data_IF_428131088208
#
_entry.id   IF_428131088208
#
_cell.length_a   1.000
_cell.length_b   1.000
_cell.length_c   1.000
_cell.angle_alpha   90.00
_cell.angle_beta   90.00
_cell.angle_gamma   90.00
#
_symmetry.space_group_name_H-M   'P 1'
#
loop_
_entity.id
_entity.type
_entity.pdbx_description
1 polymer ?
#
# COMPACT_ATOMS: atom_id res chain seq x y z
N UNK A 1 -15.01 14.93 -10.84
CA UNK A 1 -14.49 16.44 -10.76
C UNK A 1 -16.09 17.00 -11.52
N UNK A 2 -16.79 16.31 -12.11
CA UNK A 2 -17.62 16.79 -12.84
C UNK A 2 -19.45 17.44 -11.59
N UNK A 3 -19.22 16.40 -10.77
CA UNK A 3 -19.85 16.54 -9.87
C UNK A 3 -19.63 17.58 -8.97
N UNK A 4 -18.64 18.06 -8.69
CA UNK A 4 -18.09 19.01 -7.98
C UNK A 4 -18.23 20.86 -8.62
N UNK A 5 -17.73 20.58 -9.61
CA UNK A 5 -18.25 21.97 -10.39
C UNK A 5 -19.95 22.08 -10.43
N UNK A 6 -20.29 21.44 -10.88
CA UNK A 6 -22.01 20.99 -11.49
C UNK A 6 -22.16 21.43 -9.78
N UNK A 7 -21.79 20.95 -8.16
CA UNK A 7 -22.75 21.33 -7.38
C UNK A 7 -22.31 22.65 -6.48
N UNK A 8 -20.96 23.46 -7.21
CA UNK A 8 -20.52 24.97 -6.86
C UNK A 8 -21.14 25.60 -7.82
N UNK A 9 -21.35 25.68 -8.99
CA UNK A 9 -22.26 26.14 -9.51
C UNK A 9 -23.62 26.43 -9.41
N UNK A 10 -24.20 24.99 -8.97
CA UNK A 10 -25.78 25.63 -8.17
C UNK A 10 -26.11 26.04 -7.03
N UNK A 11 -25.22 26.07 -6.03
CA UNK A 11 -25.12 26.88 -4.92
C UNK A 11 -24.70 28.38 -5.34
N UNK A 12 -23.71 28.57 -6.60
CA UNK A 12 -23.15 29.82 -6.47
C UNK A 12 -24.58 30.32 -7.70
N UNK A 13 -25.68 29.82 -8.19
CA UNK A 13 -26.84 30.51 -9.07
C UNK A 13 -27.35 30.98 -8.47
N UNK A 14 -27.53 31.21 -7.03
CA UNK A 14 -28.32 32.16 -6.25
C UNK A 14 -28.08 33.77 -6.16
N UNK A 15 -26.70 33.70 -6.10
CA UNK A 15 -25.85 34.65 -5.71
C UNK A 15 -24.97 35.96 -6.86
N UNK A 16 -24.85 34.87 -8.24
CA UNK A 16 -24.04 35.34 -9.27
C UNK A 16 -25.10 35.91 -10.36
N UNK A 17 -24.59 36.62 -11.41
CA UNK A 17 -25.17 37.19 -12.00
C UNK A 17 -24.46 35.98 -13.30
N UNK A 18 -25.81 36.10 -14.84
CA UNK A 18 -24.90 35.14 -15.91
C UNK A 18 -23.59 35.29 -16.13
N UNK A 19 -23.68 36.30 -16.54
CA UNK A 19 -22.06 36.78 -16.71
C UNK A 19 -20.54 36.11 -15.77
N UNK A 20 -21.12 36.49 -14.25
CA UNK A 20 -20.28 36.28 -13.13
C UNK A 20 -20.22 34.52 -13.37
N UNK A 21 -21.30 34.11 -13.51
CA UNK A 21 -21.53 32.56 -13.35
C UNK A 21 -20.32 31.88 -14.51
N UNK A 22 -20.96 32.60 -15.85
CA UNK A 22 -19.74 32.05 -16.72
C UNK A 22 -18.60 32.17 -16.23
N UNK A 23 -18.30 33.13 -15.74
CA UNK A 23 -16.57 33.43 -15.59
C UNK A 23 -16.23 32.58 -14.38
N UNK A 24 -17.11 32.30 -13.27
CA UNK A 24 -17.18 31.61 -12.70
C UNK A 24 -16.32 30.10 -13.12
N UNK A 25 -17.63 29.45 -13.91
CA UNK A 25 -17.52 28.05 -14.45
C UNK A 25 -15.71 27.67 -15.61
N UNK A 26 -15.80 28.89 -16.21
CA UNK A 26 -14.37 29.43 -16.92
C UNK A 26 -13.70 28.92 -15.87
N UNK A 27 -13.18 29.64 -14.93
CA UNK A 27 -11.82 29.70 -13.81
C UNK A 27 -11.74 28.45 -13.52
N UNK A 28 -13.14 27.78 -12.36
CA UNK A 28 -13.36 26.56 -12.23
C UNK A 28 -12.38 25.64 -13.16
N UNK A 29 -13.06 25.42 -14.25
CA UNK A 29 -12.55 24.51 -15.46
C UNK A 29 -11.26 24.80 -15.85
N UNK A 30 -10.43 25.89 -15.85
CA UNK A 30 -9.28 26.09 -16.00
C UNK A 30 -8.49 25.47 -14.71
N UNK A 31 -8.32 26.02 -13.37
CA UNK A 31 -7.95 25.45 -12.85
C UNK A 31 -8.18 23.77 -12.03
N UNK A 32 -9.34 23.24 -12.51
CA UNK A 32 -9.31 22.19 -12.25
C UNK A 32 -8.51 21.45 -13.22
N UNK A 33 -8.14 21.93 -14.75
CA UNK A 33 -7.71 21.34 -15.94
C UNK A 33 -6.19 21.14 -15.84
N UNK A 34 -5.70 22.64 -15.42
CA UNK A 34 -4.04 22.87 -15.06
C UNK A 34 -3.64 21.42 -13.93
N UNK A 35 -4.58 21.67 -12.53
CA UNK A 35 -3.92 21.13 -11.42
C UNK A 35 -4.18 19.26 -12.05
N UNK A 36 -5.07 19.02 -12.76
CA UNK A 36 -4.83 17.40 -13.50
C UNK A 36 -3.88 17.45 -14.49
N UNK A 37 -3.36 18.21 -15.12
CA UNK A 37 -2.66 18.03 -16.45
C UNK A 37 -1.20 18.25 -15.84
N UNK A 38 -0.76 18.52 -14.58
CA UNK A 38 0.19 18.88 -14.04
C UNK A 38 0.35 17.27 -13.15
N UNK A 39 -0.77 17.02 -12.54
CA UNK A 39 -1.10 15.83 -11.72
C UNK A 39 -0.74 14.64 -12.90
N UNK A 40 -1.19 14.74 -13.91
CA UNK A 40 -1.01 13.37 -15.36
C UNK A 40 0.43 13.57 -15.23
N UNK A 41 1.84 14.30 -14.98
CA UNK A 41 2.48 14.49 -15.64
C UNK A 41 3.83 13.34 -14.93
N UNK A 42 3.38 12.84 -13.70
CA UNK A 42 3.83 12.50 -12.97
C UNK A 42 4.37 11.02 -13.09
N UNK A 43 5.37 10.21 -13.79
CA UNK A 43 5.09 9.17 -14.00
C UNK A 43 4.87 7.61 -12.49
N UNK A 44 4.71 6.77 -13.40
CA UNK A 44 4.26 5.76 -12.03
C UNK A 44 5.78 5.05 -10.98
N UNK A 45 6.79 5.56 -11.99
CA UNK A 45 8.23 5.05 -11.32
C UNK A 45 8.60 6.52 -10.14
N UNK A 46 8.23 7.65 -10.69
CA UNK A 46 8.43 8.84 -9.70
C UNK A 46 7.46 8.87 -8.51
N UNK A 47 6.34 8.30 -8.71
CA UNK A 47 5.67 8.49 -7.51
C UNK A 47 6.11 6.95 -6.29
N UNK A 48 6.29 5.92 -7.27
CA UNK A 48 7.53 4.92 -6.70
C UNK A 48 8.59 5.52 -5.66
N UNK A 49 9.40 6.11 -6.35
CA UNK A 49 10.47 6.79 -5.46
C UNK A 49 10.20 8.03 -4.43
N UNK A 50 8.79 8.73 -4.49
CA UNK A 50 8.59 9.55 -3.76
C UNK A 50 8.24 8.49 -2.40
N UNK A 51 7.68 7.82 -2.74
CA UNK A 51 6.92 6.96 -1.74
C UNK A 51 8.04 6.18 -0.71
N UNK A 52 9.10 5.72 -1.41
CA UNK A 52 10.40 5.19 -0.93
C UNK A 52 11.09 6.33 -0.11
N UNK A 53 11.58 7.66 -0.97
CA UNK A 53 12.36 8.84 -0.06
C UNK A 53 11.37 9.04 1.22
N UNK A 54 9.92 9.18 1.46
CA UNK A 54 9.12 9.27 2.30
C UNK A 54 9.15 8.39 3.26
N UNK A 55 9.21 6.89 3.38
CA UNK A 55 9.46 5.72 3.95
C UNK A 55 10.54 5.79 4.90
N UNK A 56 12.14 6.24 3.57
CA UNK A 56 13.08 6.65 4.80
C UNK A 56 13.19 7.57 5.27
N UNK A 57 12.48 8.57 5.31
CA UNK A 57 12.37 9.48 6.25
C UNK A 57 11.44 9.34 7.30
N UNK A 58 10.64 8.24 7.42
CA UNK A 58 9.90 7.60 8.49
C UNK A 58 10.80 6.97 9.31
N UNK A 59 12.23 6.74 8.96
CA UNK A 59 12.94 6.03 9.44
C UNK A 59 12.78 4.37 9.65
N UNK A 60 12.33 4.06 8.21
CA UNK A 60 12.04 2.65 7.65
C UNK A 60 13.53 1.80 7.63
N UNK A 61 13.95 0.94 8.00
CA UNK A 61 15.21 0.21 7.67
C UNK A 61 15.13 -0.08 6.08
N UNK A 62 16.65 0.03 5.26
CA UNK A 62 16.66 -0.68 4.08
C UNK A 62 16.30 -1.47 3.73
N UNK A 63 16.41 -2.77 4.42
CA UNK A 63 15.20 -4.03 4.19
C UNK A 63 13.83 -3.93 3.67
N UNK A 64 13.17 -3.10 4.54
CA UNK A 64 11.86 -2.41 4.67
C UNK A 64 11.67 -2.17 3.43
N UNK A 65 12.73 -0.40 3.05
CA UNK A 65 12.58 0.22 1.73
C UNK A 65 12.53 -0.84 0.56
N UNK A 66 13.47 -1.70 0.47
CA UNK A 66 13.93 -2.71 -0.57
C UNK A 66 12.73 -3.85 -0.77
N UNK A 67 12.18 -4.09 0.20
CA UNK A 67 10.53 -4.70 0.12
C UNK A 67 9.38 -3.99 -0.11
N UNK A 68 9.44 -2.86 0.09
CA UNK A 68 8.28 -1.87 -0.34
C UNK A 68 9.47 -1.92 -2.35
N UNK A 69 10.08 -1.36 -2.09
CA UNK A 69 10.97 -0.86 -3.90
C UNK A 69 9.66 -2.27 -4.79
N UNK A 70 10.60 -3.91 -4.48
CA UNK A 70 10.95 -4.77 -5.33
C UNK A 70 8.66 -5.22 -5.58
N UNK A 71 8.10 -5.02 -4.62
CA UNK A 71 6.67 -5.56 -4.24
C UNK A 71 6.15 -4.58 -5.30
N UNK A 72 6.07 -3.16 -4.88
CA UNK A 72 5.48 -2.20 -5.76
C UNK A 72 5.52 -2.02 -7.39
N UNK A 73 6.85 -2.17 -7.69
CA UNK A 73 7.38 -2.30 -8.69
C UNK A 73 6.91 -3.69 -10.02
N UNK A 74 6.99 -4.97 -9.04
CA UNK A 74 5.96 -5.65 -9.58
C UNK A 74 4.71 -5.90 -9.80
N UNK A 75 3.73 -4.83 -9.03
CA UNK A 75 2.17 -4.39 -9.49
C UNK A 75 2.73 -4.05 -10.86
N UNK A 76 3.24 -2.70 -10.78
CA UNK A 76 3.58 -1.56 -11.67
C UNK A 76 3.62 -2.12 -12.99
N UNK A 77 4.50 -3.12 -13.35
CA UNK A 77 4.94 -3.96 -14.70
C UNK A 77 4.23 -5.37 -14.51
N UNK A 78 3.20 -5.71 -14.11
CA UNK A 78 2.09 -6.66 -14.30
C UNK A 78 0.84 -5.80 -14.81
N UNK A 79 0.62 -4.90 -13.80
CA UNK A 79 -0.63 -4.20 -14.11
C UNK A 79 -0.51 -2.95 -14.92
N UNK A 80 -0.76 -3.04 -16.68
CA UNK A 80 -0.91 -2.19 -17.45
C UNK A 80 -1.66 -0.92 -16.91
N UNK A 81 -2.45 -0.57 -16.25
CA UNK A 81 -3.28 0.34 -15.78
C UNK A 81 -2.55 1.94 -15.24
N UNK A 82 -2.47 3.15 -15.30
CA UNK A 82 -2.00 4.11 -14.94
C UNK A 82 -2.62 3.95 -13.35
N UNK A 83 -1.28 4.32 -12.15
CA UNK A 83 -1.48 4.24 -10.63
C UNK A 83 -2.73 5.17 -10.29
N UNK A 84 -3.51 6.24 -10.58
CA UNK A 84 -4.54 6.96 -10.63
C UNK A 84 -5.80 6.06 -10.71
N UNK A 85 -5.71 5.23 -11.76
CA UNK A 85 -6.86 4.99 -12.32
C UNK A 85 -7.21 3.13 -12.37
N UNK A 86 -5.67 2.72 -11.45
CA UNK A 86 -5.79 1.31 -10.89
C UNK A 86 -7.49 1.12 -9.74
N UNK A 87 -8.02 0.10 -10.44
CA UNK A 87 -9.35 -0.43 -10.00
C UNK A 87 -9.03 -1.91 -8.46
N UNK A 88 -9.96 -1.27 -7.53
CA UNK A 88 -9.60 -2.82 -7.04
C UNK A 88 -9.62 -4.30 -6.88
N UNK A 89 -10.19 -4.41 -8.24
CA UNK A 89 -10.83 -5.25 -9.16
C UNK A 89 -9.37 -5.82 -9.41
N UNK A 90 -8.59 -4.93 -10.12
CA UNK A 90 -7.13 -4.98 -10.66
C UNK A 90 -6.13 -5.70 -10.20
N UNK A 91 -6.43 -4.88 -8.61
CA UNK A 91 -5.36 -5.57 -7.15
C UNK A 91 -5.52 -6.94 -6.85
N UNK A 92 -7.09 -7.42 -6.95
CA UNK A 92 -7.17 -8.57 -6.48
C UNK A 92 -7.13 -9.49 -7.29
N UNK A 93 -6.86 -9.36 -8.82
CA UNK A 93 -6.56 -10.33 -9.71
C UNK A 93 -4.83 -10.59 -9.85
N UNK A 94 -4.54 -9.23 -9.61
CA UNK A 94 -2.94 -9.38 -9.43
C UNK A 94 -2.80 -9.97 -8.19
N UNK A 95 -3.02 -10.08 -7.16
CA UNK A 95 -2.96 -10.53 -5.46
C UNK A 95 -3.38 -12.15 -6.09
N UNK A 96 -4.18 -12.79 -6.84
CA UNK A 96 -4.50 -14.17 -7.20
C UNK A 96 -3.28 -14.50 -7.53
N UNK A 97 -3.00 -13.92 -9.01
CA UNK A 97 -2.39 -14.39 -9.83
C UNK A 97 -1.10 -14.28 -9.39
N UNK A 98 -0.41 -13.81 -8.82
CA UNK A 98 0.42 -13.69 -8.03
C UNK A 98 0.95 -14.95 -7.07
N UNK A 99 0.14 -15.06 -6.17
CA UNK A 99 0.15 -16.64 -5.60
C UNK A 99 -0.05 -17.57 -6.20
N UNK A 100 -0.63 -17.67 -7.33
CA UNK A 100 -0.75 -18.81 -8.21
C UNK A 100 1.07 -19.33 -8.51
N UNK A 101 1.44 -17.81 -8.96
CA UNK A 101 2.75 -18.15 -10.22
C UNK A 101 3.63 -18.19 -9.06
N UNK A 102 3.99 -17.71 -8.05
CA UNK A 102 5.15 -18.05 -6.64
C UNK A 102 4.98 -19.14 -6.20
N UNK A 103 3.69 -19.79 -6.03
CA UNK A 103 2.77 -20.57 -5.24
C UNK A 103 3.37 -20.24 -3.93
N UNK A 104 3.11 -19.37 -3.18
CA UNK A 104 2.79 -18.83 -2.18
C UNK A 104 1.79 -19.02 -1.06
N UNK A 105 2.36 -19.09 0.33
CA UNK A 105 1.15 -19.52 1.17
C UNK A 105 0.53 -17.70 1.78
N UNK A 106 -0.40 -17.84 1.96
CA UNK A 106 -1.55 -17.28 2.46
C UNK A 106 -0.28 -16.07 3.20
N UNK A 107 0.40 -16.14 4.20
CA UNK A 107 1.14 -15.07 4.87
C UNK A 107 1.98 -14.27 3.98
N UNK A 108 2.51 -14.86 2.93
CA UNK A 108 3.24 -14.50 1.85
C UNK A 108 2.37 -13.24 1.05
N UNK A 109 0.99 -13.65 0.79
CA UNK A 109 0.33 -13.03 0.09
C UNK A 109 -0.58 -12.02 0.77
N UNK A 110 -0.47 -11.89 1.95
CA UNK A 110 -0.94 -10.89 3.02
C UNK A 110 0.18 -9.85 3.41
N UNK A 111 1.51 -10.22 3.52
CA UNK A 111 2.49 -9.26 3.47
C UNK A 111 2.53 -8.35 2.14
N UNK A 112 2.63 -8.81 0.57
CA UNK A 112 2.31 -8.43 -0.27
C UNK A 112 1.25 -7.54 -0.46
N UNK A 113 -0.14 -7.77 0.13
CA UNK A 113 -1.10 -7.06 0.20
C UNK A 113 -1.01 -5.78 0.80
N UNK A 114 -0.39 -6.22 2.58
CA UNK A 114 0.30 -5.05 3.36
C UNK A 114 1.16 -4.12 2.74
N UNK A 115 2.27 -4.64 1.83
CA UNK A 115 2.44 -3.06 1.12
C UNK A 115 2.33 -2.43 0.04
N UNK A 116 1.95 -2.99 -0.78
CA UNK A 116 0.57 -2.15 -1.37
C UNK A 116 -0.20 -1.44 -1.33
N UNK A 117 -0.91 -1.85 0.37
CA UNK A 117 -2.12 -1.10 1.01
C UNK A 117 -0.92 0.26 1.35
N UNK A 118 0.36 0.32 2.02
CA UNK A 118 0.67 1.27 2.24
C UNK A 118 1.31 2.18 1.51
N UNK A 119 1.65 1.93 0.43
CA UNK A 119 1.95 2.65 -1.01
C UNK A 119 0.57 3.36 -1.45
N UNK A 120 -0.89 2.70 -1.65
CA UNK A 120 -1.95 3.29 -2.01
C UNK A 120 -2.50 4.35 -0.92
N UNK A 121 -2.16 3.93 0.74
CA UNK A 121 -2.52 4.74 1.98
C UNK A 121 -1.55 6.08 1.62
N UNK A 122 -0.83 6.10 1.56
CA UNK A 122 0.36 7.05 1.12
C UNK A 122 -0.24 7.92 0.02
N UNK A 123 -0.29 7.26 -1.26
CA UNK A 123 -0.81 8.20 -2.43
C UNK A 123 -2.03 9.01 -1.99
N UNK A 124 -2.93 8.24 -1.07
CA UNK A 124 -4.06 8.71 -1.09
C UNK A 124 -4.39 9.91 -0.25
N UNK A 125 -3.00 9.99 1.32
CA UNK A 125 -2.62 10.74 2.51
C UNK A 125 -1.97 12.10 1.50
N UNK A 126 -1.13 12.17 0.74
CA UNK A 126 -0.41 13.35 -0.20
C UNK A 126 -1.52 13.47 -1.46
N UNK A 127 -2.86 13.37 -1.50
CA UNK A 127 -3.71 13.72 -2.71
C UNK A 127 -3.15 13.35 -4.26
N UNK A 128 -2.16 12.35 -4.22
CA UNK A 128 -2.09 11.88 -5.36
C UNK A 128 -3.54 11.10 -6.28
N UNK A 129 -4.32 10.38 -5.36
CA UNK A 129 -5.87 9.57 -5.68
C UNK A 129 -6.57 10.22 -4.98
N UNK A 130 -7.84 10.32 -5.18
CA UNK A 130 -8.77 10.27 -4.49
C UNK A 130 -9.22 9.58 -3.39
N UNK A 131 -9.04 8.22 -3.53
CA UNK A 131 -9.76 7.31 -2.54
C UNK A 131 -8.60 5.94 -3.38
N UNK A 132 -8.04 5.16 -2.13
CA UNK A 132 -6.96 4.08 -2.39
C UNK A 132 -7.94 3.11 -2.46
N UNK A 133 -7.27 2.35 -3.56
CA UNK A 133 -8.20 1.17 -4.12
C UNK A 133 -8.10 -0.07 -3.72
N UNK A 134 -7.17 -0.34 -2.64
CA UNK A 134 -7.14 -1.64 -1.07
C UNK A 134 -8.32 -1.09 -0.06
N UNK A 135 -8.83 0.24 0.18
CA UNK A 135 -10.02 -0.14 1.30
C UNK A 135 -10.91 -1.24 1.27
N UNK A 136 -11.00 -1.88 0.19
CA UNK A 136 -11.93 -2.64 0.36
C UNK A 136 -11.33 -4.53 0.60
N UNK A 137 -9.82 -4.25 0.20
CA UNK A 137 -9.27 -5.42 0.09
C UNK A 137 -8.79 -5.67 1.72
N UNK A 138 -9.40 -6.54 2.32
CA UNK A 138 -9.43 -6.67 3.88
C UNK A 138 -7.92 -8.04 4.16
N UNK A 139 -8.04 -7.78 4.99
CA UNK A 139 -6.70 -8.98 5.66
C UNK A 139 -6.85 -10.60 5.41
N UNK A 140 -5.60 -11.26 4.92
CA UNK A 140 -6.01 -12.48 4.33
C UNK A 140 -5.77 -13.22 5.89
N UNK A 141 -7.20 -14.02 6.31
CA UNK A 141 -6.95 -14.70 7.44
C UNK A 141 -6.00 -15.78 7.07
N UNK A 142 -5.12 -16.07 8.22
CA UNK A 142 -3.88 -17.23 7.74
C UNK A 142 -4.53 -17.93 9.57
N UNK A 143 -4.89 -19.41 9.19
CA UNK A 143 -4.44 -19.99 10.26
C UNK A 143 -3.30 -19.82 11.29
N UNK A 144 -3.53 -19.66 12.68
CA UNK A 144 -2.62 -19.54 13.37
C UNK A 144 -2.14 -21.33 13.77
N UNK A 145 -0.90 -21.65 13.72
CA UNK A 145 -0.90 -23.21 14.47
C UNK A 145 -0.75 -23.24 15.75
N UNK A 146 -1.47 -23.35 16.68
CA UNK A 146 -1.06 -23.30 18.03
C UNK A 146 0.46 -24.13 18.04
N UNK A 147 1.69 -23.32 18.47
CA UNK A 147 2.94 -24.12 18.30
C UNK A 147 2.92 -25.17 19.58
N UNK A 148 3.59 -25.93 19.66
CA UNK A 148 3.84 -27.53 20.66
C UNK A 148 4.92 -26.22 21.05
N UNK A 149 4.24 -26.87 22.60
CA UNK A 149 5.19 -26.48 23.55
C UNK A 149 6.42 -27.47 23.89
N UNK A 150 7.60 -27.07 23.92
CA UNK A 150 8.89 -28.16 24.27
C UNK A 150 8.16 -28.73 25.44
N UNK A 151 8.67 -29.98 25.84
CA UNK A 151 8.26 -30.85 27.09
C UNK A 151 9.73 -30.72 28.15
N UNK A 152 9.04 -30.56 29.29
CA UNK A 152 10.55 -30.64 30.62
C UNK A 152 11.10 -31.48 29.99
N UNK A 153 11.04 -32.71 29.51
CA UNK A 153 11.78 -33.44 29.88
C UNK A 153 12.65 -33.37 28.17
N UNK A 154 12.27 -32.71 27.01
CA UNK A 154 12.59 -32.49 25.68
C UNK A 154 13.82 -31.65 26.30
N UNK A 155 13.40 -30.58 26.97
CA UNK A 155 14.80 -29.50 27.54
C UNK A 155 15.47 -30.30 28.16
N UNK A 156 15.21 -30.84 29.10
CA UNK A 156 16.41 -31.66 29.95
C UNK A 156 17.21 -32.44 28.77
N UNK A 157 16.96 -32.87 28.25
CA UNK A 157 17.56 -33.68 27.04
C UNK A 157 18.58 -32.66 26.09
N UNK A 158 17.65 -31.92 25.74
CA UNK A 158 18.91 -30.38 25.22
C UNK A 158 19.87 -29.88 26.09
N UNK A 159 19.44 -29.42 27.27
CA UNK A 159 21.15 -29.59 28.10
C UNK A 159 21.79 -30.11 28.43
N UNK A 160 21.91 -31.71 28.64
CA UNK A 160 22.46 -32.70 28.89
C UNK A 160 23.02 -33.17 27.55
N UNK A 161 22.75 -32.76 26.23
CA UNK A 161 23.03 -32.64 24.93
C UNK A 161 24.01 -31.54 24.58
N UNK A 162 24.19 -30.51 25.29
CA UNK A 162 25.10 -28.85 24.92
C UNK A 162 26.30 -29.34 25.37
N UNK A 163 27.20 -28.80 24.48
CA UNK A 163 28.76 -28.79 24.59
C UNK A 163 29.29 -28.30 24.95
N UNK A 164 28.76 -26.42 25.24
CA UNK A 164 29.56 -25.50 25.41
C UNK A 164 28.56 -25.12 26.42
N UNK A 165 29.28 -24.50 27.41
CA UNK A 165 28.41 -22.93 28.50
C UNK A 165 27.50 -22.38 27.79
N UNK A 166 28.07 -21.40 26.71
CA UNK A 166 27.53 -21.07 26.13
C UNK A 166 25.95 -20.70 25.31
N UNK A 167 25.27 -22.42 25.12
CA UNK A 167 24.44 -22.78 24.25
C UNK A 167 23.57 -23.59 25.67
N UNK A 168 24.05 -23.86 26.88
CA UNK A 168 23.36 -24.57 27.97
C UNK A 168 23.03 -23.00 28.68
N UNK A 169 23.37 -21.69 29.00
CA UNK A 169 22.99 -20.53 29.12
C UNK A 169 21.85 -19.95 28.45
N UNK A 170 21.70 -20.39 26.76
CA UNK A 170 21.17 -19.59 25.84
C UNK A 170 19.84 -20.57 26.51
N UNK A 171 19.67 -21.81 26.52
CA UNK A 171 18.53 -22.59 27.19
C UNK A 171 17.70 -22.20 27.92
N UNK A 172 18.87 -22.17 29.46
CA UNK A 172 18.22 -22.05 30.37
C UNK A 172 17.83 -19.95 30.60
N UNK A 173 17.87 -19.49 29.99
CA UNK A 173 17.69 -18.10 29.34
C UNK A 173 16.23 -17.97 28.79
N UNK A 174 15.83 -18.75 27.77
CA UNK A 174 14.64 -19.10 27.13
C UNK A 174 13.74 -19.53 27.93
N UNK A 175 13.84 -20.32 28.85
CA UNK A 175 13.06 -20.93 29.24
C UNK A 175 12.83 -20.23 30.93
#
# INVERSE_FOLDING_TARGET
>A
MEDKIVKTNNEMAEYLNVAQMKKLQEVLLQTFSESEAQKEQISNEEYLKLFLDAKKIEGCSERTIQYYRVTVERLLQTVDTPLRKMTTEEIRRYLVEYQKINNCGKVTIDNVRRNISSFFSWLEEEDYILKSPMRRIHKIKTKQPVKETISDEAIERLRDNCKCARDLAMIDLLY
#
